data_IF_553109883570
#
_entry.id   IF_553109883570
#
_cell.length_a   1.000
_cell.length_b   1.000
_cell.length_c   1.000
_cell.angle_alpha   90.00
_cell.angle_beta   90.00
_cell.angle_gamma   90.00
#
_symmetry.space_group_name_H-M   'P 1'
#
loop_
_entity.id
_entity.type
_entity.pdbx_description
1 polymer ?
#
# COMPACT_ATOMS: atom_id res chain seq x y z
N UNK A 1 6.72 -14.26 -15.40
CA UNK A 1 7.32 -13.48 -14.92
C UNK A 1 7.89 -13.56 -13.57
N UNK A 2 9.15 -12.86 -13.72
CA UNK A 2 10.11 -13.05 -12.67
C UNK A 2 9.68 -12.78 -11.67
N UNK A 3 10.23 -13.84 -10.76
CA UNK A 3 9.62 -13.86 -9.08
C UNK A 3 10.25 -12.21 -8.57
N UNK A 4 9.17 -11.76 -7.48
CA UNK A 4 9.61 -10.82 -7.02
C UNK A 4 10.45 -11.01 -5.54
N UNK A 5 11.74 -10.52 -5.13
CA UNK A 5 12.30 -10.93 -4.18
C UNK A 5 13.51 -9.72 -3.45
N UNK A 6 13.87 -9.64 -2.46
CA UNK A 6 14.39 -8.49 -1.99
C UNK A 6 15.86 -8.23 -2.84
N UNK A 7 16.82 -8.90 -4.00
CA UNK A 7 17.66 -8.69 -5.14
C UNK A 7 16.93 -8.25 -6.20
N UNK A 8 15.62 -8.52 -6.18
CA UNK A 8 15.06 -8.15 -7.64
C UNK A 8 13.93 -7.26 -8.14
N UNK A 9 13.38 -6.81 -6.83
CA UNK A 9 12.11 -5.86 -6.70
C UNK A 9 12.32 -4.47 -7.43
N UNK A 10 13.24 -4.04 -7.82
CA UNK A 10 13.83 -2.90 -8.11
C UNK A 10 13.35 -3.18 -9.88
N UNK A 11 13.90 -3.90 -10.20
CA UNK A 11 13.76 -4.11 -12.01
C UNK A 11 12.74 -4.41 -12.27
N UNK A 12 11.34 -4.31 -11.20
CA UNK A 12 9.42 -5.00 -11.83
C UNK A 12 9.13 -3.64 -12.45
N UNK A 13 8.43 -4.22 -13.22
CA UNK A 13 7.68 -2.97 -13.95
C UNK A 13 6.95 -1.87 -12.92
N UNK A 14 6.71 -2.57 -11.70
CA UNK A 14 5.23 -1.90 -10.63
C UNK A 14 6.29 -1.05 -10.34
N UNK A 15 7.38 -1.28 -10.24
CA UNK A 15 8.47 -0.60 -8.78
C UNK A 15 8.57 1.24 -9.22
N UNK A 16 8.88 1.21 -10.79
CA UNK A 16 8.70 2.90 -10.64
C UNK A 16 7.62 3.80 -9.87
N UNK A 17 6.49 3.25 -10.03
CA UNK A 17 4.96 3.52 -9.76
C UNK A 17 4.55 3.68 -8.01
N UNK A 18 5.27 2.38 -8.18
CA UNK A 18 5.11 2.26 -6.21
C UNK A 18 6.08 3.25 -5.85
N UNK A 19 7.23 3.61 -6.21
CA UNK A 19 8.12 4.77 -5.33
C UNK A 19 7.49 6.11 -5.57
N UNK A 20 6.44 6.54 -6.83
CA UNK A 20 6.29 7.53 -6.84
C UNK A 20 5.18 7.89 -6.03
N UNK A 21 4.07 6.96 -5.86
CA UNK A 21 3.08 7.23 -4.99
C UNK A 21 2.98 6.42 -3.46
N UNK A 22 4.03 6.27 -3.49
CA UNK A 22 5.38 5.78 -1.46
C UNK A 22 5.20 8.07 -1.56
N UNK A 23 5.74 8.16 -1.80
CA UNK A 23 6.45 9.46 -2.20
C UNK A 23 5.79 10.41 -2.11
N UNK A 24 4.25 10.33 -3.20
CA UNK A 24 3.32 10.78 -2.75
C UNK A 24 3.01 10.83 -1.49
N UNK A 25 2.26 9.64 -0.73
CA UNK A 25 1.37 9.47 0.38
C UNK A 25 2.26 10.15 1.61
N UNK A 26 3.93 9.86 1.44
CA UNK A 26 4.72 10.80 2.65
C UNK A 26 4.42 12.36 2.40
N UNK A 27 4.39 12.82 1.34
CA UNK A 27 3.91 14.19 1.10
C UNK A 27 2.73 14.71 1.78
N UNK A 28 2.30 13.90 2.35
CA UNK A 28 0.79 14.22 3.21
C UNK A 28 0.37 13.77 4.46
N UNK A 29 1.64 12.78 4.81
CA UNK A 29 1.37 11.93 5.94
C UNK A 29 3.01 11.22 6.46
N UNK A 30 3.00 10.75 7.57
CA UNK A 30 4.09 9.92 8.36
C UNK A 30 3.87 8.54 8.14
N UNK A 31 3.04 8.22 7.67
CA UNK A 31 2.29 6.70 7.38
C UNK A 31 1.96 6.47 6.33
N UNK A 32 2.66 5.46 5.71
CA UNK A 32 2.52 4.57 4.59
C UNK A 32 1.33 3.38 4.09
N UNK A 33 0.28 3.41 4.10
CA UNK A 33 -0.38 2.43 4.22
C UNK A 33 -0.40 1.79 2.96
N UNK A 34 -0.66 -0.08 2.71
CA UNK A 34 -0.70 -0.82 1.19
C UNK A 34 -1.88 0.16 0.26
N UNK A 35 -3.13 0.27 1.35
CA UNK A 35 -4.14 0.92 0.87
C UNK A 35 -3.73 2.25 -0.08
N UNK A 36 -3.34 2.96 0.48
CA UNK A 36 -3.37 4.67 0.13
C UNK A 36 -2.00 4.83 -1.03
N UNK A 37 -1.56 3.52 -1.05
CA UNK A 37 -0.19 3.15 -2.41
C UNK A 37 -1.02 3.19 -3.47
N UNK A 38 -2.01 2.02 -3.31
CA UNK A 38 -2.79 1.46 -4.02
C UNK A 38 -3.96 2.44 -4.85
N UNK A 39 -4.61 3.79 -4.17
CA UNK A 39 -5.20 4.69 -4.05
C UNK A 39 -4.21 5.69 -5.46
N UNK A 40 -3.61 5.95 -4.72
CA UNK A 40 -2.32 6.69 -5.70
C UNK A 40 -2.23 6.34 -6.75
N UNK A 41 -1.72 4.85 -6.73
CA UNK A 41 -1.19 4.31 -8.52
C UNK A 41 -2.66 4.25 -9.13
N UNK A 42 -3.77 4.47 -8.72
CA UNK A 42 -4.72 4.27 -9.47
C UNK A 42 -5.56 2.91 -9.47
N UNK A 43 -4.98 2.09 -8.27
CA UNK A 43 -5.16 0.57 -8.66
C UNK A 43 -6.69 0.60 -7.55
N UNK A 44 -6.98 1.48 -6.88
CA UNK A 44 -8.04 1.33 -5.50
C UNK A 44 -8.84 2.94 -5.98
N UNK A 45 -10.19 2.92 -6.57
CA UNK A 45 -10.69 4.34 -6.40
C UNK A 45 -10.95 4.47 -4.70
N UNK A 46 -11.22 5.90 -4.25
CA UNK A 46 -11.86 6.22 -3.00
C UNK A 46 -13.03 6.02 -2.89
N UNK A 47 -13.86 6.01 -3.71
CA UNK A 47 -14.94 5.56 -4.02
C UNK A 47 -15.13 4.40 -2.94
N UNK A 48 -14.71 3.24 -4.08
CA UNK A 48 -14.55 1.85 -3.75
C UNK A 48 -13.57 1.28 -2.47
N UNK A 49 -12.60 2.17 -1.50
CA UNK A 49 -11.92 2.19 -0.41
C UNK A 49 -13.38 2.60 0.84
N UNK A 50 -13.89 3.68 0.18
CA UNK A 50 -14.70 3.81 1.42
C UNK A 50 -16.36 3.36 1.14
N UNK A 51 -16.56 2.56 0.27
CA UNK A 51 -17.73 1.69 -0.24
C UNK A 51 -17.31 0.49 0.74
N UNK A 52 -15.92 0.47 0.49
CA UNK A 52 -15.39 -1.01 1.41
C UNK A 52 -15.46 -0.88 2.69
N UNK A 53 -14.93 0.31 3.41
CA UNK A 53 -14.72 0.77 4.97
C UNK A 53 -15.88 0.84 5.57
N UNK A 54 -17.01 1.22 5.04
CA UNK A 54 -18.69 1.17 4.99
C UNK A 54 -19.43 0.03 5.27
N UNK A 55 -18.41 -1.30 4.64
CA UNK A 55 -19.11 -2.96 4.84
C UNK A 55 -20.10 -2.89 3.36
N UNK A 56 -20.03 -2.17 2.31
CA UNK A 56 -20.98 -2.46 1.32
C UNK A 56 -19.80 -3.49 0.38
N UNK A 57 -18.41 -3.52 0.69
CA UNK A 57 -18.01 -4.14 -0.60
C UNK A 57 -17.49 -5.53 0.12
N UNK A 58 -17.91 -7.03 -0.16
CA UNK A 58 -17.45 -8.12 1.34
C UNK A 58 -16.08 -7.82 1.44
N UNK A 59 -15.11 -8.11 0.68
CA UNK A 59 -13.85 -7.73 0.88
C UNK A 59 -12.82 -6.50 -0.07
N UNK A 60 -12.04 -6.97 0.31
CA UNK A 60 -11.22 -5.12 -0.57
C UNK A 60 -10.88 -5.19 -2.65
N UNK A 61 -10.03 -6.55 -2.68
CA UNK A 61 -9.75 -7.21 -3.09
C UNK A 61 -10.66 -7.56 -4.25
N UNK A 62 -12.40 -7.05 -4.00
CA UNK A 62 -13.20 -7.41 -5.08
C UNK A 62 -13.46 -5.91 -5.94
N UNK A 63 -13.21 -4.82 -5.43
CA UNK A 63 -13.09 -3.59 -6.57
C UNK A 63 -11.83 -3.52 -6.00
N UNK A 64 -10.65 -4.31 -6.74
CA UNK A 64 -9.57 -4.00 -6.92
C UNK A 64 -9.60 -3.70 -8.70
N UNK A 65 -8.43 -2.41 -9.30
CA UNK A 65 -8.10 -2.62 -10.53
C UNK A 65 -7.17 -3.26 -10.95
N UNK A 66 -7.73 -4.36 -11.69
CA UNK A 66 -6.74 -5.18 -12.01
C UNK A 66 -6.72 -6.10 -11.80
N UNK A 67 -6.06 -7.48 -11.68
CA UNK A 67 -5.58 -9.19 -11.27
C UNK A 67 -5.27 -9.21 -9.84
N UNK A 68 -5.49 -9.85 -8.98
CA UNK A 68 -5.12 -10.05 -7.62
C UNK A 68 -3.55 -10.79 -7.98
N UNK A 69 -3.25 -11.48 -8.71
CA UNK A 69 -1.58 -11.23 -8.62
C UNK A 69 -0.88 -10.08 -9.03
N UNK A 70 -0.99 -8.97 -9.81
CA UNK A 70 -0.69 -7.55 -9.97
C UNK A 70 -0.84 -6.83 -8.37
N UNK A 71 -1.71 -7.24 -7.71
CA UNK A 71 -2.12 -6.61 -6.49
C UNK A 71 -0.92 -7.10 -5.26
N UNK A 72 -0.64 -8.87 -5.34
CA UNK A 72 0.25 -9.34 -4.45
C UNK A 72 1.55 -8.80 -4.75
N UNK A 73 1.70 -8.89 -5.66
CA UNK A 73 3.17 -8.22 -6.59
C UNK A 73 3.18 -6.65 -5.79
N UNK A 74 2.18 -5.99 -5.93
CA UNK A 74 2.59 -4.30 -5.79
C UNK A 74 2.53 -4.48 -4.17
N UNK A 75 2.02 -5.12 -3.16
CA UNK A 75 2.34 -5.91 -2.18
C UNK A 75 3.85 -5.78 -1.41
N UNK A 76 3.97 -6.56 -2.19
CA UNK A 76 5.67 -7.34 -2.13
C UNK A 76 6.79 -6.21 -2.10
N UNK A 77 6.22 -5.07 -3.08
CA UNK A 77 7.25 -3.93 -3.78
C UNK A 77 6.98 -2.89 -2.79
N UNK A 78 5.71 -2.59 -2.81
CA UNK A 78 5.80 -1.67 -1.17
C UNK A 78 6.46 -2.01 -0.14
N UNK A 79 6.36 -3.25 0.29
CA UNK A 79 7.09 -3.94 1.83
C UNK A 79 8.72 -3.71 1.84
N UNK A 80 9.33 -4.15 0.34
CA UNK A 80 10.40 -3.86 0.22
C UNK A 80 11.13 -2.87 -0.28
N UNK A 81 10.17 -1.72 -0.32
CA UNK A 81 10.63 -0.38 -0.32
C UNK A 81 10.89 0.02 0.97
N UNK A 82 9.63 0.07 1.92
CA UNK A 82 9.85 0.57 2.51
C UNK A 82 10.61 -0.17 3.69
N UNK A 83 11.13 -1.31 3.34
CA UNK A 83 12.45 -1.35 4.27
C UNK A 83 13.75 -0.99 3.85
N UNK A 84 13.79 -0.30 2.62
CA UNK A 84 14.78 0.04 1.90
C UNK A 84 15.13 1.74 2.80
N UNK A 85 13.74 2.18 2.72
CA UNK A 85 13.52 3.29 3.96
C UNK A 85 13.83 3.25 4.72
N UNK A 86 14.08 2.30 5.35
CA UNK A 86 14.23 2.35 7.24
C UNK A 86 12.83 2.35 7.91
N UNK A 87 11.49 2.18 7.32
CA UNK A 87 10.23 2.48 7.85
C UNK A 87 9.99 0.97 8.95
N UNK A 88 9.32 1.70 9.63
CA UNK A 88 8.74 0.41 10.82
C UNK A 88 7.55 0.30 10.53
N UNK A 89 7.38 -1.32 10.52
CA UNK A 89 6.11 -1.57 9.86
C UNK A 89 4.76 -1.62 11.37
N UNK A 90 4.41 -1.50 11.26
CA UNK A 90 2.92 -2.15 12.09
C UNK A 90 1.74 -2.39 11.81
N UNK A 91 1.02 -3.66 12.24
CA UNK A 91 -0.21 -4.33 11.77
C UNK A 91 -1.41 -3.24 12.88
N UNK A 92 -2.37 -2.73 11.15
CA UNK A 92 -3.34 -2.04 11.96
C UNK A 92 -4.79 -2.90 11.75
N UNK A 93 -5.77 -2.47 12.63
CA UNK A 93 -6.62 -3.53 12.67
C UNK A 93 -8.24 -2.82 12.24
N UNK A 94 -8.61 -3.31 10.37
CA UNK A 94 -9.57 -2.43 10.03
C UNK A 94 -10.81 -3.03 10.59
N UNK A 95 -11.62 -2.34 11.66
CA UNK A 95 -12.95 -2.15 11.65
C UNK A 95 -13.95 -1.77 10.61
N UNK A 96 -15.28 -1.70 10.62
CA UNK A 96 -16.18 -1.17 9.69
C UNK A 96 -16.63 0.23 10.90
N UNK A 97 -16.68 0.79 9.92
CA UNK A 97 -16.88 2.80 10.27
C UNK A 97 -18.52 2.53 10.64
N UNK A 98 -19.03 3.10 11.69
CA UNK A 98 -20.48 3.05 12.12
C UNK A 98 -20.79 2.36 13.71
N UNK A 99 -22.14 2.84 13.51
CA UNK A 99 -22.53 2.87 15.34
C UNK A 99 -23.44 0.94 15.18
N UNK A 100 -22.70 -0.23 14.33
CA UNK A 100 -23.10 -1.81 14.72
C UNK A 100 -22.00 -2.22 15.42
N UNK A 101 -22.56 -3.72 15.60
CA UNK A 101 -21.66 -4.58 15.92
C UNK A 101 -19.95 -4.37 15.10
N UNK A 102 -18.97 -4.45 15.65
CA UNK A 102 -17.54 -4.44 15.39
C UNK A 102 -17.27 -5.50 14.57
N UNK A 103 -17.28 -5.30 13.48
CA UNK A 103 -16.59 -6.72 12.61
C UNK A 103 -14.90 -6.04 12.10
N UNK A 104 -14.52 -7.50 11.92
CA UNK A 104 -13.32 -6.93 10.70
C UNK A 104 -13.71 -6.80 9.61
N UNK A 105 -13.34 -6.01 9.04
CA UNK A 105 -12.97 -5.66 7.79
C UNK A 105 -11.93 -6.87 7.00
N UNK A 106 -12.63 -7.32 5.91
CA UNK A 106 -11.45 -8.59 5.28
C UNK A 106 -10.80 -8.00 4.20
N UNK A 107 -9.60 -7.87 3.88
CA UNK A 107 -8.99 -7.54 2.37
C UNK A 107 -8.92 -8.47 0.79
N UNK A 108 -9.04 -9.72 1.22
CA UNK A 108 -9.01 -10.77 0.66
C UNK A 108 -9.90 -11.62 0.03
N UNK A 109 -10.94 -12.78 -0.82
CA UNK A 109 -11.83 -13.20 -0.41
C UNK A 109 -11.40 -14.20 0.17
N UNK A 110 -9.97 -15.11 -0.17
CA UNK A 110 -9.98 -16.36 0.93
C UNK A 110 -9.63 -16.11 2.27
N UNK A 111 -9.05 -14.57 2.62
CA UNK A 111 -8.89 -14.40 4.23
C UNK A 111 -7.75 -14.73 4.87
N UNK A 112 -6.74 -15.16 3.39
CA UNK A 112 -5.08 -15.51 4.30
C UNK A 112 -4.59 -14.73 4.82
N UNK A 113 -3.88 -15.44 6.00
CA UNK A 113 -3.57 -14.14 7.03
C UNK A 113 -2.18 -13.69 5.99
N UNK A 114 -1.41 -14.30 5.43
CA UNK A 114 -0.43 -13.77 4.80
C UNK A 114 -0.80 -12.67 3.92
N UNK A 115 -1.80 -12.60 3.03
CA UNK A 115 -2.75 -11.47 2.73
C UNK A 115 -2.92 -10.31 3.33
N UNK A 116 -3.61 -10.97 4.00
CA UNK A 116 -4.43 -9.83 5.31
C UNK A 116 -3.39 -8.51 5.98
N UNK A 117 -1.95 -9.92 6.41
CA UNK A 117 -1.24 -8.81 6.94
C UNK A 117 -0.71 -7.89 6.04
N UNK A 118 -0.23 -8.88 4.68
CA UNK A 118 -0.03 -7.48 4.05
C UNK A 118 -0.31 -6.26 3.63
N UNK A 119 -1.65 -6.30 3.38
CA UNK A 119 -2.67 -5.13 3.35
C UNK A 119 -2.65 -3.85 4.71
N UNK A 120 -2.48 -4.59 5.83
CA UNK A 120 -2.76 -4.33 7.24
C UNK A 120 -1.56 -3.31 7.94
N UNK A 121 -0.23 -3.92 6.76
CA UNK A 121 0.54 -3.44 7.27
C UNK A 121 1.12 -2.04 6.70
N UNK A 122 0.75 -1.09 7.88
CA UNK A 122 1.47 0.23 7.65
C UNK A 122 2.73 0.83 8.15
N UNK A 123 3.60 1.46 7.97
CA UNK A 123 4.70 1.74 7.50
C UNK A 123 4.95 3.42 8.39
N UNK A 124 5.68 3.04 9.54
CA UNK A 124 5.37 4.84 9.83
C UNK A 124 6.88 5.12 9.57
N UNK A 125 7.31 6.63 9.30
CA UNK A 125 8.53 6.67 8.98
C UNK A 125 9.17 7.01 10.45
N UNK A 126 10.05 6.47 10.29
CA UNK A 126 11.53 7.00 11.38
C UNK A 126 12.52 7.26 11.22
N UNK A 127 12.72 8.60 10.23
CA UNK A 127 13.98 9.09 9.61
C UNK A 127 13.76 10.52 9.83
N UNK A 128 14.22 11.14 9.36
CA UNK A 128 14.63 13.23 9.65
C UNK A 128 13.72 13.20 8.45
N UNK A 129 12.94 14.64 8.78
CA UNK A 129 12.12 15.34 8.00
C UNK A 129 12.82 15.50 6.71
N UNK A 130 14.15 16.05 6.51
CA UNK A 130 15.12 16.40 5.50
C UNK A 130 15.50 14.99 4.55
N UNK A 131 15.27 13.52 5.10
CA UNK A 131 15.61 12.37 4.24
C UNK A 131 13.90 12.35 3.78
N UNK A 132 13.34 12.73 4.23
CA UNK A 132 11.92 12.70 3.74
C UNK A 132 11.57 13.45 2.79
N UNK A 133 11.49 14.57 2.70
CA UNK A 133 11.63 15.71 1.79
C UNK A 133 12.52 15.30 0.46
N UNK A 134 13.78 15.11 0.99
CA UNK A 134 14.53 14.11 -0.03
C UNK A 134 13.75 13.28 -1.43
N UNK A 135 13.21 12.05 -0.75
CA UNK A 135 12.84 11.33 -0.83
C UNK A 135 11.04 11.67 -1.81
N UNK A 136 11.17 12.98 -1.31
CA UNK A 136 9.48 13.21 -2.24
C UNK A 136 9.77 14.09 -3.43
N UNK A 137 11.18 14.96 -2.92
CA UNK A 137 11.43 15.82 -4.38
C UNK A 137 12.11 14.46 -5.40
N UNK A 138 13.13 13.80 -4.98
CA UNK A 138 13.70 13.11 -6.00
C UNK A 138 12.43 12.11 -6.88
N UNK A 139 11.28 11.62 -6.25
CA UNK A 139 9.67 11.51 -7.15
C UNK A 139 8.87 11.88 -7.43
N UNK A 140 9.39 13.68 -8.12
CA UNK A 140 8.88 14.13 -8.68
C UNK A 140 9.08 13.99 -10.53
N UNK A 141 7.79 14.10 -10.71
CA UNK A 141 8.33 13.88 -12.58
C UNK A 141 9.21 15.06 -13.49
N UNK A 142 10.45 14.40 -13.90
CA UNK A 142 11.46 14.97 -14.23
C UNK A 142 13.14 14.34 -13.86
N UNK A 143 12.94 13.63 -12.74
CA UNK A 143 14.33 12.91 -11.83
C UNK A 143 14.20 11.13 -12.49
N UNK A 144 15.16 10.80 -13.19
CA UNK A 144 15.60 9.69 -13.51
C UNK A 144 15.22 9.00 -11.85
N UNK A 145 14.61 7.79 -11.89
CA UNK A 145 14.54 6.88 -10.75
C UNK A 145 15.41 5.83 -10.94
#
# INVERSE_FOLDING_TARGET
>A
MMKVTVSTYRKDKYYPRVVRAVARVLSKSNVVAPVEVLIEMGNLSKNNHDAWRQGKVPYLERVFEGSLSKANRILRIIGFHAHDLNMVPNITYYQLLGKGKKRALQFSKSGDNNIEEAYSRHYLWNQSPEKKQEIIDRSKPGHKI
#
